data_IF_448798623533
#
_entry.id   IF_448798623533
#
_cell.length_a   1.000
_cell.length_b   1.000
_cell.length_c   1.000
_cell.angle_alpha   90.00
_cell.angle_beta   90.00
_cell.angle_gamma   90.00
#
_symmetry.space_group_name_H-M   'P 1'
#
loop_
_entity.id
_entity.type
_entity.pdbx_description
1 polymer ?
#
# COMPACT_ATOMS: atom_id res chain seq x y z
N UNK A 1 6.00 14.61 10.20
CA UNK A 1 7.69 15.02 9.87
C UNK A 1 8.68 13.34 10.65
N UNK A 2 9.34 12.76 9.90
CA UNK A 2 9.25 11.80 10.17
C UNK A 2 8.74 10.62 10.60
N UNK A 3 7.51 10.52 10.02
CA UNK A 3 6.60 9.24 9.51
C UNK A 3 6.82 9.16 7.90
N UNK A 4 7.36 7.87 7.18
CA UNK A 4 7.25 7.85 6.48
C UNK A 4 5.65 7.54 5.79
N UNK A 5 5.85 8.23 4.56
CA UNK A 5 4.54 9.06 3.64
C UNK A 5 4.65 8.52 2.43
N UNK A 6 3.58 8.29 1.58
CA UNK A 6 3.61 8.13 0.11
C UNK A 6 2.07 8.75 -0.46
N UNK A 7 1.62 9.10 -1.93
CA UNK A 7 0.88 9.79 -2.48
C UNK A 7 0.87 9.25 -3.86
N UNK A 8 -0.35 8.90 -3.76
CA UNK A 8 -0.95 8.91 -5.28
C UNK A 8 -1.55 9.89 -6.07
N UNK A 9 -1.19 10.32 -7.47
CA UNK A 9 -2.15 11.63 -8.20
C UNK A 9 -2.72 10.53 -9.46
N UNK A 10 -4.09 10.61 -9.83
CA UNK A 10 -4.83 10.26 -10.48
C UNK A 10 -4.94 11.19 -11.24
N UNK A 11 -5.37 10.84 -12.78
CA UNK A 11 -5.57 11.33 -14.08
C UNK A 11 -6.47 13.12 -13.84
N UNK A 12 -7.45 12.64 -12.85
CA UNK A 12 -8.30 13.56 -12.88
C UNK A 12 -7.31 14.84 -11.42
N UNK A 13 -6.60 14.42 -11.29
CA UNK A 13 -5.85 15.49 -10.13
C UNK A 13 -5.55 15.63 -8.82
N UNK A 14 -6.81 14.44 -8.30
CA UNK A 14 -6.96 13.95 -7.15
C UNK A 14 -5.60 13.07 -6.67
N UNK A 15 -4.97 13.97 -5.45
CA UNK A 15 -4.53 13.19 -4.43
C UNK A 15 -4.83 12.38 -3.42
N UNK A 16 -4.37 11.05 -2.87
CA UNK A 16 -4.82 10.59 -2.07
C UNK A 16 -3.70 9.77 -0.80
N UNK A 17 -3.46 9.97 0.11
CA UNK A 17 -2.45 10.17 0.91
C UNK A 17 -2.19 8.79 1.88
N UNK A 18 -1.19 8.62 2.43
CA UNK A 18 -0.73 7.61 3.22
C UNK A 18 0.20 7.78 3.74
N UNK A 19 0.18 6.91 5.52
CA UNK A 19 1.18 7.05 6.43
C UNK A 19 1.83 5.51 7.10
N UNK A 20 2.84 5.39 7.08
CA UNK A 20 3.39 3.92 7.84
C UNK A 20 2.14 3.49 8.97
N UNK A 21 1.56 2.30 9.47
CA UNK A 21 1.07 2.68 10.17
C UNK A 21 1.60 0.87 11.13
N UNK A 22 0.86 0.86 12.28
CA UNK A 22 1.45 -0.46 12.58
C UNK A 22 1.38 -1.54 11.87
N UNK A 23 0.11 -1.50 10.89
CA UNK A 23 -0.11 -3.22 10.46
C UNK A 23 0.68 -3.16 8.96
N UNK A 24 0.46 -1.82 8.09
CA UNK A 24 1.25 -1.68 7.02
C UNK A 24 2.34 -0.64 6.92
N UNK A 25 2.75 -0.79 5.64
CA UNK A 25 3.98 0.26 5.25
C UNK A 25 2.90 1.37 4.49
N UNK A 26 3.55 2.49 4.28
CA UNK A 26 3.12 3.88 3.92
C UNK A 26 2.59 3.25 2.57
N UNK A 27 3.67 2.08 1.66
CA UNK A 27 2.98 2.23 0.16
C UNK A 27 1.96 1.18 -0.03
N UNK A 28 2.11 -0.17 0.94
CA UNK A 28 0.40 -1.05 0.92
C UNK A 28 -0.45 0.08 1.51
N UNK A 29 -0.31 0.80 2.68
CA UNK A 29 -1.49 1.63 2.65
C UNK A 29 -1.80 2.80 1.90
N UNK A 30 -1.11 2.93 1.18
CA UNK A 30 -1.43 4.27 0.01
C UNK A 30 -2.50 3.29 -1.52
N UNK A 31 -1.71 1.87 -1.54
CA UNK A 31 -2.76 1.03 -2.62
C UNK A 31 -4.04 0.92 -1.94
N UNK A 32 -4.37 0.68 -0.35
CA UNK A 32 -5.45 0.52 -0.49
C UNK A 32 -6.23 1.78 -0.37
N UNK A 33 -6.03 2.81 0.36
CA UNK A 33 -6.41 3.88 0.35
C UNK A 33 -6.53 4.37 -1.52
N UNK A 34 -6.02 4.01 -2.21
CA UNK A 34 -6.34 4.47 -3.73
C UNK A 34 -7.35 3.40 -4.46
N UNK A 35 -7.70 2.26 -3.99
CA UNK A 35 -8.46 1.27 -4.59
C UNK A 35 -9.88 1.85 -4.07
N UNK A 36 -9.51 1.91 -2.53
CA UNK A 36 -10.98 2.56 -1.84
C UNK A 36 -12.07 3.89 -2.43
N UNK A 37 -10.47 4.90 -2.87
CA UNK A 37 -10.91 5.76 -3.46
C UNK A 37 -11.98 5.56 -4.76
N UNK A 38 -11.09 4.86 -5.77
CA UNK A 38 -11.70 4.18 -7.31
C UNK A 38 -13.06 2.96 -6.91
N UNK A 39 -12.95 2.61 -5.80
CA UNK A 39 -14.16 1.49 -5.47
C UNK A 39 -15.50 2.29 -5.03
N UNK A 40 -15.09 3.94 -4.32
CA UNK A 40 -16.42 4.22 -4.26
C UNK A 40 -16.51 3.43 -2.73
N UNK A 41 -15.59 2.84 -1.93
CA UNK A 41 -15.80 2.61 -0.91
C UNK A 41 -15.44 4.01 -0.03
N UNK A 42 -15.90 3.54 1.58
CA UNK A 42 -15.78 4.65 2.33
C UNK A 42 -14.16 4.57 3.17
N UNK A 43 -13.93 5.57 3.16
CA UNK A 43 -12.34 5.76 3.48
C UNK A 43 -12.28 4.43 4.63
N UNK A 44 -13.48 4.93 5.73
CA UNK A 44 -13.00 3.90 6.85
C UNK A 44 -13.33 3.07 7.08
N UNK A 45 -14.12 2.14 6.16
CA UNK A 45 -14.02 1.01 5.62
C UNK A 45 -12.54 0.17 5.63
N UNK A 46 -12.51 -0.80 6.46
CA UNK A 46 -11.77 -2.15 6.27
C UNK A 46 -11.73 -2.74 5.29
N UNK A 47 -10.32 -2.64 4.30
CA UNK A 47 -11.14 -4.04 3.39
C UNK A 47 -10.23 -4.98 3.64
N UNK A 48 -9.43 -4.90 4.37
CA UNK A 48 -8.96 -6.19 4.89
C UNK A 48 -8.87 -6.22 6.65
N UNK A 49 -9.56 -6.61 7.61
CA UNK A 49 -9.45 -7.03 8.89
C UNK A 49 -8.04 -7.62 9.54
N UNK A 50 -7.92 -6.66 10.90
CA UNK A 50 -6.95 -6.26 11.16
C UNK A 50 -6.53 -8.51 11.98
N UNK A 51 -7.45 -8.92 11.78
CA UNK A 51 -7.32 -10.11 12.36
C UNK A 51 -7.17 -11.02 11.43
N UNK A 52 -7.16 -10.63 9.87
CA UNK A 52 -6.85 -11.09 8.93
C UNK A 52 -5.19 -11.06 8.52
N UNK A 53 -4.53 -9.31 9.41
CA UNK A 53 -3.43 -8.99 9.12
C UNK A 53 -2.47 -9.98 10.07
N UNK A 54 -2.74 -9.74 11.10
CA UNK A 54 -2.07 -10.24 12.37
C UNK A 54 -1.16 -11.77 12.66
N UNK A 55 -2.38 -12.92 11.48
CA UNK A 55 -1.46 -14.00 11.27
C UNK A 55 -0.17 -13.57 10.37
N UNK A 56 -0.60 -12.91 8.86
CA UNK A 56 0.48 -12.77 8.23
C UNK A 56 1.70 -12.14 9.03
N UNK A 57 1.88 -10.77 10.11
CA UNK A 57 2.82 -10.29 10.66
C UNK A 57 3.16 -11.51 11.71
N UNK A 58 2.94 -12.38 12.29
CA UNK A 58 3.33 -13.65 12.94
C UNK A 58 4.05 -14.36 11.82
N UNK A 59 3.49 -14.82 10.80
CA UNK A 59 4.54 -15.54 9.98
C UNK A 59 5.49 -14.70 9.67
N UNK A 60 5.42 -13.23 9.25
CA UNK A 60 6.53 -12.88 8.69
C UNK A 60 7.81 -12.54 9.59
N UNK A 61 7.44 -12.54 10.84
CA UNK A 61 8.47 -12.04 12.44
C UNK A 61 8.55 -13.83 13.08
N UNK A 62 7.56 -14.31 13.65
CA UNK A 62 7.84 -15.54 14.35
C UNK A 62 8.38 -16.62 13.77
N UNK A 63 8.08 -17.19 12.49
CA UNK A 63 8.45 -17.80 11.75
C UNK A 63 9.66 -17.82 10.56
N UNK A 64 9.50 -16.47 10.01
CA UNK A 64 10.39 -16.59 9.34
C UNK A 64 11.64 -15.50 9.58
N UNK A 65 11.34 -15.02 10.87
CA UNK A 65 12.48 -14.05 11.10
C UNK A 65 12.48 -12.44 10.93
N UNK A 66 11.94 -12.32 10.24
CA UNK A 66 12.31 -10.98 10.33
C UNK A 66 11.73 -10.23 11.26
N UNK A 67 12.38 -8.61 10.80
CA UNK A 67 12.44 -7.90 12.41
C UNK A 67 11.20 -6.73 11.91
N UNK A 68 10.85 -6.37 10.11
CA UNK A 68 9.54 -5.32 10.17
C UNK A 68 8.34 -6.32 9.76
N UNK A 69 7.19 -6.51 10.68
CA UNK A 69 5.77 -6.74 11.04
C UNK A 69 4.85 -6.27 9.80
N UNK A 70 5.10 -5.09 9.45
CA UNK A 70 4.43 -4.58 8.76
C UNK A 70 4.08 -4.97 7.14
N UNK A 71 2.86 -5.50 6.48
CA UNK A 71 2.87 -5.76 4.95
C UNK A 71 3.29 -5.24 4.13
N UNK A 72 3.75 -5.63 2.90
CA UNK A 72 4.47 -4.80 1.98
C UNK A 72 3.33 -4.86 0.73
N UNK A 73 3.59 -4.15 -0.32
CA UNK A 73 2.66 -4.18 -1.37
C UNK A 73 2.09 -5.42 -1.64
N UNK A 74 3.15 -6.31 -2.06
CA UNK A 74 2.51 -7.51 -2.78
C UNK A 74 1.94 -8.41 -1.70
N UNK A 75 2.24 -7.92 -0.43
CA UNK A 75 1.41 -9.09 0.66
C UNK A 75 -0.29 -7.96 1.04
N UNK A 76 -0.07 -7.06 0.73
CA UNK A 76 -1.44 -6.24 1.35
C UNK A 76 -2.10 -6.70 0.13
N UNK A 77 -1.96 -6.70 -1.20
CA UNK A 77 -2.82 -6.93 -2.74
C UNK A 77 -3.24 -8.72 -1.70
N UNK A 78 -2.39 -9.43 -1.80
CA UNK A 78 -2.70 -10.96 -1.46
C UNK A 78 -4.01 -11.17 -0.19
N UNK A 79 -3.70 -10.57 0.77
CA UNK A 79 -4.78 -10.65 1.41
C UNK A 79 -5.94 -9.70 1.08
N UNK A 80 -5.50 -9.06 0.05
CA UNK A 80 -7.21 -7.79 -0.13
C UNK A 80 -7.99 -9.06 -0.95
N UNK A 81 -7.21 -10.04 -2.33
CA UNK A 81 -7.57 -11.28 -2.99
C UNK A 81 -8.32 -12.03 -2.43
N UNK A 82 -7.56 -12.41 -1.24
CA UNK A 82 -8.43 -13.69 -0.36
C UNK A 82 -9.60 -12.78 0.68
N UNK A 83 -10.09 -11.40 1.04
CA UNK A 83 -10.87 -10.77 1.17
C UNK A 83 -11.87 -10.56 0.33
N UNK A 84 -11.69 -10.67 -0.55
CA UNK A 84 -12.58 -10.40 -1.56
C UNK A 84 -13.45 -11.50 -2.02
N UNK A 85 -13.03 -12.55 -1.53
CA UNK A 85 -14.16 -13.58 -2.07
C UNK A 85 -14.92 -13.77 -0.97
N UNK A 86 -14.78 -13.23 0.42
CA UNK A 86 -16.11 -13.22 1.22
C UNK A 86 -16.79 -11.71 1.27
N UNK A 87 -16.06 -10.25 1.58
CA UNK A 87 -16.60 -8.91 1.24
C UNK A 87 -16.38 -8.12 0.18
N UNK A 88 -17.90 -7.72 -0.37
CA UNK A 88 -17.95 -7.20 -1.57
C UNK A 88 -17.41 -5.56 -1.93
N UNK A 89 -17.12 -4.98 -0.27
CA UNK A 89 -16.26 -3.75 -0.66
C UNK A 89 -14.42 -3.99 -1.09
N UNK A 90 -13.81 -5.19 -0.52
CA UNK A 90 -12.58 -5.62 -0.81
C UNK A 90 -13.05 -6.28 -2.62
N UNK A 91 -13.72 -6.54 -2.82
CA UNK A 91 -13.88 -6.84 -4.20
C UNK A 91 -13.83 -5.37 -5.38
N UNK A 92 -15.05 -4.66 -4.59
CA UNK A 92 -15.10 -3.57 -5.46
C UNK A 92 -13.75 -2.96 -5.45
N UNK A 93 -12.58 -2.73 -4.09
CA UNK A 93 -11.61 -2.64 -4.00
C UNK A 93 -10.46 -2.82 -5.40
N UNK A 94 -10.64 -4.27 -5.03
CA UNK A 94 -9.44 -5.35 -5.70
C UNK A 94 -9.77 -5.49 -7.09
N UNK A 95 -10.92 -4.76 -7.81
CA UNK A 95 -11.48 -5.12 -8.91
C UNK A 95 -11.12 -3.50 -10.09
N UNK A 96 -10.20 -2.62 -9.46
CA UNK A 96 -10.03 -1.41 -9.35
C UNK A 96 -8.65 -0.99 -9.75
N UNK A 97 -7.94 -2.48 -9.62
CA UNK A 97 -6.37 -2.41 -9.78
C UNK A 97 -5.83 -2.33 -11.22
N UNK A 98 -7.04 -2.35 -12.11
CA UNK A 98 -6.46 -1.98 -13.67
C UNK A 98 -6.44 -0.39 -13.99
N UNK A 99 -7.16 0.56 -12.75
CA UNK A 99 -7.52 1.63 -13.03
C UNK A 99 -5.99 2.18 -12.70
N UNK A 100 -5.21 2.01 -12.21
CA UNK A 100 -3.97 2.59 -11.35
C UNK A 100 -2.97 2.53 -12.39
N UNK A 101 -3.01 2.06 -13.23
CA UNK A 101 -1.67 2.20 -14.75
C UNK A 101 -2.05 3.66 -14.86
N UNK A 102 -0.77 4.10 -15.25
CA UNK A 102 -0.42 5.64 -15.21
C UNK A 102 -0.36 6.50 -14.07
N UNK A 103 -1.10 6.06 -13.05
CA UNK A 103 -0.98 6.74 -11.58
C UNK A 103 0.41 7.31 -11.06
N UNK A 104 0.68 8.69 -10.60
CA UNK A 104 1.97 9.27 -10.13
C UNK A 104 2.00 8.56 -8.86
N UNK A 105 2.81 7.86 -8.31
CA UNK A 105 3.15 7.82 -6.98
C UNK A 105 4.23 7.96 -6.55
N UNK A 106 4.17 9.08 -4.99
CA UNK A 106 5.80 9.61 -4.48
C UNK A 106 5.71 9.05 -3.34
N UNK A 107 6.77 8.88 -3.06
CA UNK A 107 7.02 8.30 -1.75
C UNK A 107 8.19 9.43 -1.28
N UNK A 108 8.21 9.47 0.25
CA UNK A 108 9.34 10.23 1.01
C UNK A 108 10.37 9.45 1.47
N UNK A 109 10.58 8.03 1.59
CA UNK A 109 11.54 7.10 1.45
C UNK A 109 11.90 6.49 0.26
N UNK A 110 13.13 5.72 0.31
CA UNK A 110 13.10 4.61 -0.62
C UNK A 110 12.52 3.15 -0.25
N UNK A 111 12.03 2.94 -1.35
CA UNK A 111 11.40 1.75 -1.28
C UNK A 111 12.15 0.18 -1.43
N UNK A 112 11.48 -0.81 -0.54
CA UNK A 112 12.43 -1.94 -0.99
C UNK A 112 12.46 -2.66 -1.98
N UNK A 113 13.13 -3.61 -2.51
CA UNK A 113 12.84 -3.81 -3.93
C UNK A 113 11.41 -4.76 -4.08
N UNK A 114 10.83 -5.01 -3.44
CA UNK A 114 9.44 -5.45 -3.43
C UNK A 114 8.20 -4.50 -3.96
N UNK A 115 8.31 -3.38 -2.91
CA UNK A 115 7.63 -2.41 -3.27
C UNK A 115 7.57 -1.76 -4.76
N UNK A 116 9.05 -1.31 -5.46
CA UNK A 116 9.57 -1.03 -6.44
C UNK A 116 8.54 -1.48 -7.52
N UNK A 117 8.98 -3.16 -7.29
CA UNK A 117 8.38 -4.18 -8.16
C UNK A 117 7.17 -4.56 -8.22
N UNK A 118 6.15 -4.46 -7.39
CA UNK A 118 5.14 -4.11 -7.38
C UNK A 118 4.31 -3.33 -8.13
N UNK A 119 4.84 -1.70 -7.63
CA UNK A 119 4.04 -0.81 -8.72
C UNK A 119 4.59 -0.46 -9.75
N UNK A 120 5.74 -1.26 -10.37
CA UNK A 120 6.26 -1.40 -11.83
C UNK A 120 5.15 -2.68 -12.02
N UNK A 121 4.55 -3.69 -11.46
CA UNK A 121 3.46 -4.44 -12.48
C UNK A 121 2.23 -3.61 -12.53
N UNK A 122 1.99 -2.90 -11.43
CA UNK A 122 0.57 -1.69 -11.54
C UNK A 122 0.68 -1.28 -12.58
N UNK A 123 1.93 -0.78 -13.00
CA UNK A 123 1.82 0.10 -14.32
C UNK A 123 1.21 1.66 -13.65
N UNK A 124 2.13 1.74 -12.43
CA UNK A 124 2.12 3.76 -11.60
C UNK A 124 3.71 3.98 -12.18
N UNK A 125 3.79 5.23 -12.51
CA UNK A 125 4.73 5.77 -12.74
C UNK A 125 5.54 5.94 -10.71
N UNK A 126 6.37 6.03 -10.08
CA UNK A 126 6.98 6.33 -8.86
C UNK A 126 8.41 6.85 -8.90
N UNK A 127 7.84 7.81 -8.17
CA UNK A 127 8.78 8.81 -7.56
C UNK A 127 9.17 8.50 -6.35
N UNK A 128 10.84 8.20 -6.47
CA UNK A 128 10.95 8.22 -4.54
C UNK A 128 11.76 9.73 -4.06
N UNK A 129 11.58 10.68 -3.71
CA UNK A 129 12.57 11.21 -3.08
C UNK A 129 12.54 11.16 -1.59
N UNK A 130 13.33 10.31 -1.08
CA UNK A 130 13.99 9.64 0.30
C UNK A 130 14.44 11.70 1.25
N UNK A 131 14.47 11.29 1.91
CA UNK A 131 15.26 12.26 3.05
C UNK A 131 16.37 11.57 3.38
N UNK A 132 17.69 11.57 2.92
CA UNK A 132 19.00 11.34 3.25
C UNK A 132 19.08 12.02 4.38
N UNK A 133 19.43 11.28 5.12
CA UNK A 133 20.37 12.02 6.52
C UNK A 133 21.81 11.81 6.75
N UNK A 134 22.13 13.13 6.84
CA UNK A 134 23.55 13.60 6.70
C UNK A 134 23.80 13.95 5.21
N UNK A 135 23.05 13.60 4.63
CA UNK A 135 23.41 14.03 3.08
C UNK A 135 22.98 15.55 2.39
N UNK A 136 22.75 15.66 2.21
CA UNK A 136 22.37 16.27 1.71
C UNK A 136 22.46 17.07 0.42
N UNK A 137 23.02 16.25 1.04
CA UNK A 137 23.65 16.74 0.14
C UNK A 137 23.70 17.10 -0.18
#
# INVERSE_FOLDING_TARGET
>A
LGVPAAAIEFADGKIITSKTTSLLGASAALLLNALKYLGGVDHDTHLISPAAIEPIQELKTRYLGGTNPRLHTDEVLIALAISATTDPNARKALEQIPALTGCQVHTSVMLSDVDMRTFKKLGVDLTSEPILKGKSK
#
